data_IF_572915274069
#
_entry.id   IF_572915274069
#
_cell.length_a   1.000
_cell.length_b   1.000
_cell.length_c   1.000
_cell.angle_alpha   90.00
_cell.angle_beta   90.00
_cell.angle_gamma   90.00
#
_symmetry.space_group_name_H-M   'P 1'
#
loop_
_entity.id
_entity.type
_entity.pdbx_description
1 polymer ?
#
# COMPACT_ATOMS: atom_id res chain seq x y z
N UNK A 1 24.73 36.48 38.65
CA UNK A 1 23.47 35.88 37.97
C UNK A 1 23.19 34.42 38.28
N UNK A 2 22.62 33.84 38.67
CA UNK A 2 22.54 32.21 38.92
C UNK A 2 21.84 31.81 37.71
N UNK A 3 22.69 30.74 36.27
CA UNK A 3 21.91 30.32 35.41
C UNK A 3 21.45 29.53 36.26
N UNK A 4 19.89 29.30 36.50
CA UNK A 4 18.83 28.47 36.84
C UNK A 4 19.06 27.42 35.37
N UNK A 5 20.38 26.13 35.33
CA UNK A 5 19.84 25.63 34.74
C UNK A 5 18.47 24.85 34.31
N UNK A 6 17.55 24.94 33.35
CA UNK A 6 16.38 24.27 33.49
C UNK A 6 16.59 22.56 33.94
N UNK A 7 15.66 22.37 34.63
CA UNK A 7 15.67 20.74 35.23
C UNK A 7 15.69 19.69 33.73
N UNK A 8 15.08 19.97 32.59
CA UNK A 8 15.64 19.26 31.29
C UNK A 8 16.60 19.73 30.97
N UNK A 9 17.52 20.52 31.23
CA UNK A 9 19.08 20.10 30.75
C UNK A 9 19.85 19.70 32.12
N UNK A 10 19.51 19.54 33.45
CA UNK A 10 20.28 18.55 33.92
C UNK A 10 20.27 17.37 33.66
N UNK A 11 18.76 16.72 33.28
CA UNK A 11 18.16 15.65 33.28
C UNK A 11 19.25 14.94 31.34
N UNK A 12 18.99 16.02 30.73
CA UNK A 12 19.99 15.48 29.64
C UNK A 12 21.12 15.11 29.80
N UNK A 13 21.83 16.09 30.49
CA UNK A 13 23.31 15.75 30.96
C UNK A 13 23.73 14.43 31.27
N UNK A 14 22.58 14.04 32.69
CA UNK A 14 22.78 12.46 33.25
C UNK A 14 22.68 11.88 32.36
N UNK A 15 21.42 11.64 31.71
CA UNK A 15 21.40 10.74 30.32
C UNK A 15 22.32 9.75 29.22
N UNK A 16 23.07 10.81 29.71
CA UNK A 16 24.56 10.34 28.57
C UNK A 16 25.04 9.59 28.67
N UNK A 17 25.47 9.59 30.06
CA UNK A 17 26.00 8.04 30.72
C UNK A 17 24.73 7.36 31.33
N UNK A 18 23.52 7.47 31.19
CA UNK A 18 22.14 6.54 32.05
C UNK A 18 21.43 5.53 31.02
N UNK A 19 22.12 6.09 29.73
CA UNK A 19 20.94 5.20 28.40
C UNK A 19 21.05 3.92 28.51
N UNK A 20 21.68 2.94 29.28
CA UNK A 20 21.47 1.52 29.49
C UNK A 20 20.89 1.58 30.74
N UNK A 21 20.22 2.49 31.92
CA UNK A 21 19.17 2.38 32.85
C UNK A 21 17.65 3.31 32.06
N UNK A 22 17.31 3.47 31.10
CA UNK A 22 16.27 3.78 30.72
C UNK A 22 15.09 2.70 30.84
N UNK A 23 13.96 3.02 31.21
CA UNK A 23 12.91 2.27 31.30
C UNK A 23 11.27 2.94 30.51
N UNK A 24 10.86 2.32 29.78
CA UNK A 24 9.45 2.30 29.59
C UNK A 24 8.24 1.93 30.26
N UNK A 25 7.26 2.54 30.53
CA UNK A 25 6.47 2.08 31.46
C UNK A 25 5.30 0.85 30.28
N UNK A 26 5.44 -0.68 31.16
CA UNK A 26 4.46 -1.48 30.62
C UNK A 26 3.05 -1.32 31.37
N UNK A 27 2.55 -2.36 30.38
CA UNK A 27 0.83 -2.42 30.85
C UNK A 27 0.39 -3.10 32.35
N UNK A 28 1.48 -3.93 32.73
CA UNK A 28 2.12 -4.98 33.78
C UNK A 28 2.28 -3.49 35.58
N UNK A 29 2.72 -2.26 34.82
CA UNK A 29 2.98 -1.29 35.88
C UNK A 29 4.82 -1.15 36.03
N UNK A 30 5.16 -2.69 35.45
CA UNK A 30 6.98 -2.24 35.85
C UNK A 30 7.57 -1.58 34.49
N UNK A 31 8.28 -1.53 34.09
CA UNK A 31 9.51 -1.00 33.07
C UNK A 31 10.27 -2.01 32.67
N UNK A 32 10.29 -1.85 31.39
CA UNK A 32 10.80 -2.38 30.49
C UNK A 32 12.09 -1.48 30.30
N UNK A 33 13.91 -2.40 30.43
CA UNK A 33 14.52 -1.60 29.33
C UNK A 33 15.66 -2.15 28.56
N UNK A 34 16.08 -1.56 28.25
CA UNK A 34 17.44 -1.84 27.53
C UNK A 34 18.12 -3.28 27.72
N UNK A 35 17.80 -3.91 26.87
CA UNK A 35 18.55 -5.85 26.96
C UNK A 35 17.70 -6.69 27.70
N UNK A 36 16.59 -5.81 27.22
CA UNK A 36 15.39 -6.84 27.91
C UNK A 36 14.94 -7.14 29.77
N UNK A 37 15.68 -5.88 30.19
CA UNK A 37 15.39 -5.71 31.47
C UNK A 37 14.02 -5.30 31.96
N UNK A 38 13.30 -5.80 33.11
CA UNK A 38 12.37 -5.49 33.90
C UNK A 38 12.70 -5.08 35.33
N UNK A 39 11.96 -3.93 35.36
CA UNK A 39 12.05 -3.40 37.14
C UNK A 39 11.13 -2.30 37.60
N UNK A 40 11.06 -2.57 38.86
CA UNK A 40 10.01 -1.22 39.37
C UNK A 40 10.81 -0.29 39.92
N UNK A 41 10.20 1.08 39.88
CA UNK A 41 10.58 2.40 41.04
C UNK A 41 10.80 1.56 42.55
N UNK A 42 11.77 1.92 42.91
CA UNK A 42 11.70 1.76 44.03
C UNK A 42 11.38 2.51 45.31
N UNK A 43 10.45 1.87 46.06
CA UNK A 43 9.44 2.54 47.18
C UNK A 43 10.12 4.11 47.87
N UNK A 44 11.53 4.18 47.75
CA UNK A 44 12.25 5.22 48.37
C UNK A 44 12.62 5.70 47.24
N UNK A 45 12.03 6.07 46.09
CA UNK A 45 12.51 6.84 44.75
C UNK A 45 11.00 8.18 45.12
N UNK A 46 11.22 9.38 44.62
CA UNK A 46 10.59 10.21 45.11
C UNK A 46 9.30 10.27 43.85
N UNK A 47 9.07 9.44 43.21
CA UNK A 47 8.60 9.31 41.97
C UNK A 47 7.70 7.67 42.18
N UNK A 48 7.81 7.27 43.36
CA UNK A 48 7.05 5.81 43.98
C UNK A 48 5.72 6.65 44.32
N UNK A 49 4.59 6.53 44.06
CA UNK A 49 3.12 6.17 44.10
C UNK A 49 2.28 7.55 43.28
N UNK A 50 3.24 8.03 42.83
CA UNK A 50 3.36 8.98 41.86
C UNK A 50 2.56 9.25 40.49
N UNK A 51 1.68 9.73 39.72
CA UNK A 51 1.14 9.93 38.52
C UNK A 51 2.09 8.99 37.85
N UNK A 52 2.42 7.92 37.03
CA UNK A 52 3.60 7.49 36.31
C UNK A 52 4.07 7.99 35.37
N UNK A 53 4.94 8.41 35.24
CA UNK A 53 5.82 8.67 33.81
C UNK A 53 5.90 7.56 33.11
N UNK A 54 5.64 7.65 31.47
CA UNK A 54 6.04 6.85 30.63
C UNK A 54 7.35 6.11 30.31
N UNK A 55 7.72 7.42 30.18
CA UNK A 55 9.44 7.35 30.12
C UNK A 55 10.14 7.66 31.61
N UNK A 56 11.05 7.07 31.76
CA UNK A 56 12.23 6.86 33.06
C UNK A 56 13.35 7.09 32.33
N UNK A 57 14.15 7.47 33.58
CA UNK A 57 15.65 7.23 33.88
C UNK A 57 16.07 6.74 35.31
N UNK A 58 16.75 5.80 35.05
CA UNK A 58 17.33 5.63 36.53
C UNK A 58 19.01 5.70 37.12
N UNK A 59 19.33 6.50 38.18
CA UNK A 59 20.62 6.71 38.63
C UNK A 59 21.47 5.06 38.57
N UNK A 60 20.45 4.35 39.11
CA UNK A 60 21.33 2.78 39.29
C UNK A 60 19.76 2.07 39.41
N UNK A 61 20.09 0.60 38.87
CA UNK A 61 19.31 -0.24 38.57
C UNK A 61 19.81 -1.33 39.84
N UNK A 62 18.80 -1.61 41.30
CA UNK A 62 19.76 -2.84 41.78
C UNK A 62 18.63 -3.94 41.71
N UNK A 63 19.47 -4.79 42.33
CA UNK A 63 18.14 -6.74 42.40
C UNK A 63 18.45 -6.23 43.99
N UNK A 64 17.37 -6.18 44.57
CA UNK A 64 17.21 -6.81 45.75
C UNK A 64 16.06 -8.14 45.81
N UNK A 65 15.23 -8.01 46.57
CA UNK A 65 14.03 -8.93 46.26
C UNK A 65 13.00 -8.78 44.67
N UNK A 66 13.59 -8.03 44.10
CA UNK A 66 13.35 -7.87 42.54
C UNK A 66 14.21 -6.65 41.55
N UNK A 67 14.21 -6.78 41.08
CA UNK A 67 14.83 -5.39 40.36
C UNK A 67 14.31 -4.27 40.35
N UNK A 68 14.90 -3.42 40.89
CA UNK A 68 14.42 -2.04 41.40
C UNK A 68 15.40 -0.61 40.58
N UNK A 69 14.54 0.86 40.50
CA UNK A 69 15.29 1.48 39.72
C UNK A 69 15.48 2.43 40.91
N UNK A 70 16.27 3.19 41.05
CA UNK A 70 16.62 3.98 42.59
C UNK A 70 16.78 5.67 41.93
N UNK A 71 16.16 6.55 42.68
CA UNK A 71 16.43 8.12 41.78
C UNK A 71 16.14 8.26 40.70
N UNK A 72 15.31 8.15 40.02
CA UNK A 72 14.18 7.84 39.12
C UNK A 72 13.86 9.39 38.77
N UNK A 73 14.13 9.75 37.61
CA UNK A 73 13.66 11.02 36.80
C UNK A 73 13.09 10.84 35.24
N UNK A 74 12.08 11.31 35.10
CA UNK A 74 11.25 12.05 33.86
C UNK A 74 12.13 11.80 32.38
N UNK A 75 11.93 10.90 31.30
CA UNK A 75 12.49 11.67 30.35
C UNK A 75 11.86 11.51 29.18
N UNK A 76 12.50 11.90 28.00
CA UNK A 76 11.61 12.26 27.10
C UNK A 76 12.51 10.83 25.78
N UNK A 77 11.26 9.94 24.56
CA UNK A 77 12.03 9.31 23.86
C UNK A 77 12.72 9.92 23.10
N UNK A 78 12.29 11.27 22.64
CA UNK A 78 13.33 12.03 21.80
C UNK A 78 15.18 12.63 22.36
N UNK A 79 14.60 12.89 23.82
CA UNK A 79 16.30 12.69 24.25
C UNK A 79 17.12 11.65 24.41
N UNK A 80 16.23 10.11 24.65
CA UNK A 80 16.55 9.17 24.74
C UNK A 80 17.80 9.30 23.19
N UNK A 81 16.78 9.08 22.05
CA UNK A 81 17.55 8.77 21.00
C UNK A 81 18.33 10.00 20.47
N UNK A 82 18.23 11.01 20.40
CA UNK A 82 19.33 12.10 20.41
C UNK A 82 20.59 11.74 20.76
N UNK A 83 20.66 11.57 22.09
CA UNK A 83 21.70 10.86 22.58
C UNK A 83 22.38 9.42 21.98
N UNK A 84 21.50 8.62 21.95
CA UNK A 84 21.85 7.36 21.84
C UNK A 84 21.65 7.00 19.95
N UNK A 85 22.43 8.37 18.99
CA UNK A 85 22.47 7.98 18.02
C UNK A 85 23.28 7.09 17.74
N UNK A 86 24.45 6.93 18.07
CA UNK A 86 25.73 5.52 17.91
C UNK A 86 25.39 4.72 18.72
N UNK A 87 24.23 4.16 19.54
CA UNK A 87 23.68 3.15 20.13
C UNK A 87 22.65 2.39 19.48
N UNK A 88 21.91 2.98 18.68
CA UNK A 88 20.81 2.85 18.35
C UNK A 88 20.37 1.87 17.16
N UNK A 89 20.31 0.76 17.13
CA UNK A 89 19.60 0.36 16.10
C UNK A 89 18.07 0.56 15.04
N UNK A 90 18.27 0.15 13.46
CA UNK A 90 17.05 0.92 12.65
C UNK A 90 16.72 -0.21 12.14
N UNK A 91 15.58 -0.31 12.49
CA UNK A 91 14.43 -1.12 11.33
C UNK A 91 13.51 -0.89 10.23
N UNK A 92 13.81 -0.82 9.19
CA UNK A 92 12.66 0.17 8.44
C UNK A 92 11.94 -1.12 7.71
N UNK A 93 10.85 -0.80 7.17
CA UNK A 93 9.79 -1.81 7.10
C UNK A 93 8.37 -1.34 6.36
N UNK A 94 7.50 -2.48 6.01
CA UNK A 94 6.25 -2.12 5.26
C UNK A 94 7.01 -0.97 4.19
N UNK A 95 7.11 -0.81 3.84
CA UNK A 95 7.24 0.17 2.45
C UNK A 95 6.01 0.50 1.88
N UNK A 96 5.49 2.01 1.38
CA UNK A 96 4.25 2.19 0.76
C UNK A 96 4.28 3.51 -0.14
N UNK A 97 3.41 2.90 -1.30
CA UNK A 97 3.28 4.33 -2.21
C UNK A 97 2.90 5.65 -1.34
N UNK A 98 2.73 6.70 -1.01
CA UNK A 98 1.86 7.63 -0.81
C UNK A 98 1.71 8.43 -1.96
N UNK A 99 0.36 8.32 -2.78
CA UNK A 99 -0.34 9.36 -3.25
C UNK A 99 -0.18 10.64 -3.45
N UNK A 100 -0.35 11.64 -2.23
CA UNK A 100 -0.14 12.83 -1.77
C UNK A 100 1.50 13.61 -2.24
N UNK A 101 2.20 12.76 -1.86
CA UNK A 101 3.45 13.45 -1.93
C UNK A 101 4.59 12.72 -3.28
N UNK A 102 3.53 11.79 -3.82
CA UNK A 102 4.11 11.02 -4.86
C UNK A 102 5.48 9.95 -4.27
N UNK A 103 5.80 9.58 -3.72
CA UNK A 103 6.76 9.24 -3.03
C UNK A 103 6.90 7.80 -2.35
N UNK A 104 7.84 6.84 -1.98
CA UNK A 104 7.57 5.60 -1.39
C UNK A 104 8.10 6.31 0.22
N UNK A 105 7.26 5.93 1.28
CA UNK A 105 7.28 5.97 2.36
C UNK A 105 7.89 4.55 2.81
N UNK A 106 8.02 4.61 4.39
CA UNK A 106 8.07 3.36 4.98
C UNK A 106 7.89 3.72 6.82
N UNK A 107 8.25 2.74 7.19
CA UNK A 107 8.21 3.10 8.68
C UNK A 107 9.48 2.39 9.16
N UNK A 108 10.61 3.66 10.46
CA UNK A 108 11.38 3.42 10.67
C UNK A 108 11.03 3.05 12.53
N UNK A 109 11.22 2.19 12.83
CA UNK A 109 11.65 1.90 14.32
C UNK A 109 13.16 2.01 14.45
N UNK A 110 13.54 2.72 16.06
CA UNK A 110 14.39 2.98 16.87
C UNK A 110 14.42 1.97 18.02
N UNK A 111 15.37 1.04 18.07
CA UNK A 111 15.62 0.24 18.93
C UNK A 111 16.76 0.88 19.97
N UNK A 112 17.14 0.63 21.11
CA UNK A 112 18.16 1.00 22.28
C UNK A 112 18.25 0.01 22.54
N UNK A 113 19.35 -0.77 22.26
CA UNK A 113 19.63 -2.62 22.88
C UNK A 113 18.26 -3.45 23.36
N UNK A 114 17.21 -3.57 21.44
CA UNK A 114 16.17 -3.76 21.97
C UNK A 114 15.29 -3.32 22.69
N UNK A 115 15.12 -2.76 23.46
CA UNK A 115 14.01 -1.39 24.02
C UNK A 115 13.39 -0.45 22.63
N UNK A 116 12.46 -0.34 22.40
CA UNK A 116 12.29 0.26 21.35
C UNK A 116 11.49 1.05 21.93
N UNK A 117 12.76 2.69 21.15
CA UNK A 117 12.35 3.95 21.46
C UNK A 117 11.58 4.73 20.06
N UNK A 118 11.42 4.02 19.15
CA UNK A 118 10.05 4.56 18.38
C UNK A 118 9.82 3.49 17.36
N UNK A 119 8.58 3.17 18.07
CA UNK A 119 7.88 1.95 17.15
C UNK A 119 7.70 2.09 15.76
N UNK A 120 8.17 3.18 14.97
CA UNK A 120 7.52 3.27 13.57
C UNK A 120 6.60 4.34 13.29
N UNK A 121 7.35 5.47 13.17
CA UNK A 121 7.82 7.10 11.99
C UNK A 121 7.81 6.68 10.62
N UNK A 122 7.17 7.32 10.36
CA UNK A 122 6.94 7.75 8.70
C UNK A 122 8.40 8.14 8.17
N UNK A 123 9.16 7.49 7.52
CA UNK A 123 10.19 8.56 6.40
C UNK A 123 10.18 8.09 5.09
N UNK A 124 10.85 8.60 4.85
CA UNK A 124 10.78 8.53 2.89
C UNK A 124 11.80 7.32 2.69
N UNK A 125 11.58 6.19 2.26
CA UNK A 125 11.98 4.97 1.91
C UNK A 125 12.85 4.34 0.71
N UNK A 126 12.61 5.76 -0.15
CA UNK A 126 13.73 5.29 -1.57
C UNK A 126 15.17 5.50 -1.23
N UNK A 127 15.59 6.86 -0.40
CA UNK A 127 17.07 6.84 0.52
C UNK A 127 17.60 5.37 1.44
N UNK A 128 16.44 4.60 2.05
CA UNK A 128 17.01 3.66 2.82
C UNK A 128 17.36 2.34 2.29
N UNK A 129 16.04 2.14 0.65
CA UNK A 129 16.20 1.03 0.15
C UNK A 129 15.67 1.61 -1.42
N UNK A 130 16.45 1.96 -2.48
CA UNK A 130 15.99 2.49 -3.82
C UNK A 130 15.52 0.84 -4.78
N UNK A 131 16.01 0.01 -4.51
CA UNK A 131 15.79 -1.03 -5.05
C UNK A 131 13.93 -1.35 -4.47
N UNK A 132 13.99 -1.84 -3.58
CA UNK A 132 12.40 -2.52 -2.79
C UNK A 132 11.21 -0.80 -3.25
N UNK A 133 12.07 0.57 -2.64
CA UNK A 133 11.24 1.73 -3.30
C UNK A 133 10.28 1.44 -4.81
N UNK A 134 11.72 1.01 -5.81
CA UNK A 134 11.21 0.69 -6.84
C UNK A 134 10.34 -0.13 -6.99
N UNK A 135 10.31 -1.25 -6.53
CA UNK A 135 9.15 -2.14 -6.77
C UNK A 135 7.97 -1.97 -6.07
N UNK A 136 8.12 -1.34 -4.73
CA UNK A 136 6.55 -0.75 -4.56
C UNK A 136 6.21 0.65 -5.45
N UNK A 137 6.54 0.99 -6.09
CA UNK A 137 6.51 2.42 -7.04
C UNK A 137 5.43 1.26 -8.19
N UNK A 138 6.25 0.48 -8.51
CA UNK A 138 5.71 0.24 -10.13
C UNK A 138 4.68 -0.95 -9.80
N UNK A 139 4.67 -1.54 -8.43
CA UNK A 139 3.10 -2.84 -8.03
C UNK A 139 1.90 -1.46 -7.87
N UNK A 140 2.35 -0.36 -6.69
CA UNK A 140 1.39 0.07 -6.15
C UNK A 140 1.08 1.45 -7.02
N UNK A 141 1.92 1.74 -7.97
CA UNK A 141 1.93 3.35 -8.15
C UNK A 141 1.63 2.84 -9.58
N UNK A 142 2.04 2.07 -10.53
CA UNK A 142 1.74 2.00 -11.79
C UNK A 142 0.72 1.05 -12.14
N UNK A 143 0.89 -0.11 -11.96
CA UNK A 143 -0.07 -1.43 -11.83
C UNK A 143 -1.13 -1.59 -11.20
N UNK A 144 -1.94 -0.57 -10.02
CA UNK A 144 -2.75 -0.55 -8.85
C UNK A 144 -3.37 0.80 -9.10
N UNK A 145 -2.20 1.69 -9.84
CA UNK A 145 -3.26 3.24 -10.49
C UNK A 145 -2.96 4.24 -9.05
N UNK A 146 -2.00 3.74 -8.32
CA UNK A 146 -2.27 4.79 -7.18
C UNK A 146 -1.02 5.84 -7.82
N UNK A 147 -0.52 6.13 -8.67
CA UNK A 147 0.10 7.28 -9.74
C UNK A 147 -1.10 7.91 -10.32
N UNK A 148 -0.71 9.65 -9.79
CA UNK A 148 -1.69 9.94 -10.42
C UNK A 148 -1.00 10.97 -11.28
N UNK A 149 -0.10 10.46 -12.26
CA UNK A 149 0.36 11.13 -13.68
C UNK A 149 -1.01 11.35 -14.59
N UNK A 150 -0.52 12.47 -15.23
CA UNK A 150 -1.40 12.97 -16.73
C UNK A 150 -0.99 12.23 -17.67
N UNK A 151 -0.03 11.22 -17.79
CA UNK A 151 0.45 10.70 -18.92
C UNK A 151 -0.60 9.89 -19.99
N UNK A 152 -0.53 10.15 -20.90
CA UNK A 152 -2.00 9.27 -21.95
C UNK A 152 -1.75 7.65 -21.76
N UNK A 153 -0.14 7.14 -21.65
CA UNK A 153 0.22 6.06 -21.01
C UNK A 153 -0.67 5.07 -20.15
N UNK A 154 -1.11 5.64 -19.25
CA UNK A 154 -1.80 5.28 -17.76
C UNK A 154 -3.12 5.04 -18.05
N UNK A 155 -3.45 6.20 -18.68
CA UNK A 155 -5.08 6.03 -19.02
C UNK A 155 -5.50 4.50 -20.11
N UNK A 156 -4.31 4.88 -21.41
CA UNK A 156 -4.29 3.10 -22.26
C UNK A 156 -3.69 2.00 -21.60
N UNK A 157 -3.02 1.99 -20.72
CA UNK A 157 -3.03 0.65 -19.93
C UNK A 157 -3.80 -0.07 -19.62
N UNK A 158 -4.32 1.54 -18.53
CA UNK A 158 -5.62 0.65 -17.28
C UNK A 158 -6.68 0.37 -18.83
N UNK A 159 -6.88 1.12 -19.72
CA UNK A 159 -7.96 0.72 -20.90
C UNK A 159 -8.38 -0.68 -20.91
N UNK A 160 -6.79 -0.98 -21.29
CA UNK A 160 -6.48 -2.27 -22.04
C UNK A 160 -6.69 -3.34 -21.07
N UNK A 161 -6.45 -3.51 -19.73
CA UNK A 161 -6.46 -3.89 -18.97
C UNK A 161 -8.17 -4.56 -18.51
N UNK A 162 -9.02 -3.36 -18.09
CA UNK A 162 -10.64 -3.21 -18.07
C UNK A 162 -11.00 -3.45 -19.60
N UNK A 163 -10.70 -3.67 -20.62
CA UNK A 163 -10.97 -4.12 -21.82
C UNK A 163 -11.00 -5.66 -21.96
N UNK A 164 -9.43 -5.91 -21.21
CA UNK A 164 -9.56 -7.93 -20.87
C UNK A 164 -10.24 -8.42 -19.78
N UNK A 165 -10.60 -7.67 -18.74
CA UNK A 165 -12.07 -7.46 -18.12
C UNK A 165 -13.15 -8.11 -18.45
N UNK A 166 -13.26 -6.95 -19.45
CA UNK A 166 -14.94 -6.82 -20.16
C UNK A 166 -14.78 -8.50 -20.67
N UNK A 167 -14.00 -8.99 -21.35
CA UNK A 167 -13.75 -10.22 -22.24
C UNK A 167 -13.57 -11.77 -21.27
N UNK A 168 -12.60 -11.17 -19.76
CA UNK A 168 -12.77 -12.65 -18.83
C UNK A 168 -14.55 -12.97 -18.31
N UNK A 169 -15.26 -11.88 -18.45
CA UNK A 169 -16.82 -11.39 -18.53
C UNK A 169 -17.67 -12.40 -19.21
N UNK A 170 -17.34 -12.11 -20.63
CA UNK A 170 -17.95 -12.44 -21.86
C UNK A 170 -17.59 -13.92 -22.69
N UNK A 171 -16.21 -14.26 -21.97
CA UNK A 171 -15.91 -16.19 -22.12
C UNK A 171 -15.72 -16.53 -20.78
N UNK A 172 -16.53 -15.96 -20.20
CA UNK A 172 -16.42 -17.06 -18.84
C UNK A 172 -14.73 -17.48 -18.58
N UNK A 173 -14.03 -17.34 -18.43
CA UNK A 173 -12.86 -17.76 -18.94
C UNK A 173 -11.79 -16.71 -18.32
N UNK A 174 -10.91 -16.63 -17.00
CA UNK A 174 -9.70 -15.65 -16.98
C UNK A 174 -8.76 -15.82 -18.02
N UNK A 175 -8.88 -13.97 -18.50
CA UNK A 175 -8.03 -14.16 -19.71
C UNK A 175 -6.66 -12.81 -19.34
N UNK A 176 -7.17 -12.56 -18.25
CA UNK A 176 -6.16 -11.19 -17.63
C UNK A 176 -5.11 -12.11 -17.00
N UNK A 177 -3.47 -11.37 -17.51
CA UNK A 177 -2.40 -12.48 -16.34
C UNK A 177 -2.06 -11.65 -15.28
N UNK A 178 -1.79 -12.17 -14.39
CA UNK A 178 -1.17 -12.09 -12.77
C UNK A 178 -0.54 -10.14 -13.11
N UNK A 179 -0.45 -9.82 -11.94
CA UNK A 179 0.58 -8.29 -11.76
C UNK A 179 1.85 -8.81 -12.21
N UNK A 180 2.38 -10.04 -11.89
CA UNK A 180 3.62 -10.36 -11.69
C UNK A 180 4.05 -10.01 -13.76
N UNK A 181 3.40 -10.27 -14.56
CA UNK A 181 3.77 -9.70 -16.10
C UNK A 181 3.61 -8.58 -16.51
N UNK A 182 3.00 -7.91 -15.70
CA UNK A 182 3.03 -6.16 -15.86
C UNK A 182 3.83 -5.80 -15.32
N UNK A 183 4.15 -6.50 -14.13
CA UNK A 183 5.50 -6.05 -13.20
C UNK A 183 6.96 -6.37 -13.83
N UNK A 184 7.02 -7.18 -14.96
CA UNK A 184 8.09 -7.60 -15.64
C UNK A 184 7.94 -6.56 -16.80
N UNK A 185 6.81 -6.31 -17.18
CA UNK A 185 6.60 -5.22 -18.50
C UNK A 185 7.64 -3.64 -18.04
N UNK A 186 7.14 -2.90 -16.66
CA UNK A 186 7.69 -1.92 -16.28
C UNK A 186 9.18 -2.31 -15.50
N UNK A 187 9.16 -3.29 -15.20
CA UNK A 187 10.63 -4.14 -14.57
C UNK A 187 11.93 -3.48 -15.40
N UNK A 188 11.50 -4.39 -16.85
CA UNK A 188 12.92 -4.26 -17.83
C UNK A 188 12.83 -2.51 -18.46
N UNK A 189 11.69 -1.85 -17.97
CA UNK A 189 11.78 -0.21 -18.74
C UNK A 189 12.19 0.79 -17.78
N UNK A 190 11.49 1.01 -16.42
CA UNK A 190 12.19 1.69 -16.04
C UNK A 190 13.31 1.63 -15.14
N UNK A 191 14.38 2.42 -15.29
CA UNK A 191 15.56 2.84 -14.19
C UNK A 191 15.41 2.51 -13.09
N UNK A 192 16.12 1.68 -12.21
CA UNK A 192 16.49 1.17 -11.06
C UNK A 192 16.25 2.22 -9.70
N UNK A 193 16.90 3.87 -10.21
CA UNK A 193 17.17 5.10 -9.83
C UNK A 193 15.73 5.80 -9.58
N UNK A 194 14.41 5.25 -10.84
CA UNK A 194 13.26 5.66 -10.17
C UNK A 194 12.30 5.25 -9.40
N UNK A 195 12.05 5.84 -8.54
CA UNK A 195 11.06 5.38 -7.70
C UNK A 195 10.50 6.48 -7.08
N UNK A 196 10.12 7.34 -7.30
CA UNK A 196 9.33 8.76 -7.11
C UNK A 196 8.58 9.26 -7.69
N UNK A 197 7.55 9.71 -8.32
CA UNK A 197 6.46 10.20 -9.20
C UNK A 197 7.28 11.76 -10.07
N UNK A 198 8.14 12.59 -9.04
CA UNK A 198 9.20 13.32 -9.87
C UNK A 198 10.25 12.65 -10.42
N UNK A 199 10.84 12.00 -10.41
CA UNK A 199 11.86 10.99 -10.84
C UNK A 199 11.58 10.35 -11.67
N UNK A 200 9.89 9.66 -11.67
CA UNK A 200 9.63 9.15 -12.72
C UNK A 200 9.28 10.17 -14.21
N UNK A 201 8.60 11.30 -14.16
CA UNK A 201 8.15 11.88 -14.81
C UNK A 201 9.51 12.30 -15.48
N UNK A 202 10.36 13.01 -14.91
CA UNK A 202 11.78 13.31 -15.11
C UNK A 202 11.86 12.71 -16.40
N UNK A 203 12.10 11.24 -16.04
CA UNK A 203 12.55 9.79 -16.93
C UNK A 203 11.66 9.89 -18.10
N UNK A 204 10.49 9.69 -17.80
CA UNK A 204 9.44 9.21 -18.77
C UNK A 204 9.34 10.63 -20.02
N UNK A 205 9.42 11.69 -19.61
CA UNK A 205 9.58 13.09 -20.53
C UNK A 205 10.47 12.61 -21.44
N UNK A 206 11.91 12.80 -20.91
CA UNK A 206 12.96 12.44 -22.08
C UNK A 206 12.87 11.12 -22.47
N UNK A 207 12.58 9.93 -22.32
CA UNK A 207 12.32 8.74 -22.91
C UNK A 207 11.03 9.06 -23.70
N UNK A 208 10.05 9.68 -24.00
CA UNK A 208 8.55 9.95 -24.68
C UNK A 208 9.05 10.96 -26.09
N UNK A 209 10.54 11.60 -25.82
CA UNK A 209 11.20 12.25 -27.18
C UNK A 209 11.21 11.50 -27.96
N UNK A 210 11.86 10.10 -27.83
CA UNK A 210 12.31 9.36 -29.00
C UNK A 210 11.61 7.89 -28.78
N UNK A 211 11.04 8.03 -27.84
CA UNK A 211 9.95 6.61 -27.90
C UNK A 211 8.65 7.06 -27.29
N UNK A 212 7.70 7.66 -27.93
CA UNK A 212 6.59 8.08 -27.76
C UNK A 212 5.73 6.45 -26.94
N UNK A 213 5.64 5.78 -27.51
CA UNK A 213 4.87 4.56 -27.43
C UNK A 213 5.73 3.63 -26.22
N UNK A 214 6.93 4.01 -25.62
CA UNK A 214 7.76 2.93 -24.98
C UNK A 214 6.98 2.05 -23.55
N UNK A 215 6.00 3.00 -22.77
CA UNK A 215 5.27 2.64 -22.02
C UNK A 215 3.72 1.99 -22.26
N UNK A 216 3.51 2.03 -23.49
CA UNK A 216 2.27 1.81 -23.47
C UNK A 216 1.88 -0.12 -23.70
N UNK A 217 1.24 -0.49 -22.59
CA UNK A 217 1.36 -1.90 -22.86
C UNK A 217 0.15 -2.72 -24.17
N UNK A 218 0.55 -3.69 -24.78
CA UNK A 218 0.17 -4.48 -25.88
C UNK A 218 -0.78 -5.62 -25.21
N UNK A 219 -1.80 -6.15 -26.27
CA UNK A 219 -2.23 -7.33 -25.19
C UNK A 219 -1.85 -8.61 -24.90
N UNK A 220 -0.93 -8.77 -25.74
CA UNK A 220 0.26 -9.97 -25.43
C UNK A 220 0.82 -9.89 -24.16
N UNK A 221 1.01 -8.60 -23.54
CA UNK A 221 1.90 -8.16 -22.08
C UNK A 221 0.97 -8.30 -21.14
N UNK A 222 -0.40 -8.50 -21.24
CA UNK A 222 -1.87 -8.70 -20.44
C UNK A 222 -2.67 -9.71 -20.26
N UNK A 223 -2.17 -10.45 -21.38
CA UNK A 223 -3.20 -11.65 -21.68
C UNK A 223 -2.42 -13.17 -20.94
N UNK A 224 -3.30 -13.73 -20.80
CA UNK A 224 -2.60 -15.49 -20.35
C UNK A 224 -1.88 -15.98 -21.67
N UNK A 225 -3.31 -15.70 -22.39
CA UNK A 225 -2.71 -16.19 -24.15
C UNK A 225 -2.96 -15.58 -25.21
N UNK A 226 -1.89 -15.24 -25.64
CA UNK A 226 -1.63 -13.67 -26.62
C UNK A 226 -2.29 -14.51 -27.82
N UNK A 227 -2.58 -15.83 -28.25
CA UNK A 227 -3.23 -15.91 -29.27
C UNK A 227 -4.62 -16.79 -29.44
N UNK A 228 -5.19 -16.33 -28.10
CA UNK A 228 -7.06 -16.21 -27.62
C UNK A 228 -7.84 -15.42 -29.00
N UNK A 229 -8.42 -16.09 -30.19
CA UNK A 229 -9.28 -15.30 -31.00
C UNK A 229 -10.62 -14.60 -30.26
N UNK A 230 -10.53 -13.45 -30.03
CA UNK A 230 -11.57 -12.89 -29.20
C UNK A 230 -12.48 -12.30 -30.70
N UNK A 231 -13.56 -12.29 -30.52
CA UNK A 231 -14.47 -11.64 -32.15
C UNK A 231 -15.67 -11.59 -31.39
N UNK A 232 -15.76 -9.82 -31.82
CA UNK A 232 -16.47 -9.52 -30.66
C UNK A 232 -18.27 -9.58 -31.63
N UNK A 233 -18.20 -10.11 -32.67
CA UNK A 233 -19.58 -11.05 -33.35
C UNK A 233 -20.20 -11.61 -33.03
N UNK A 234 -19.37 -12.95 -31.85
CA UNK A 234 -19.83 -13.69 -31.02
C UNK A 234 -20.29 -13.48 -29.58
N UNK A 235 -19.60 -11.96 -28.74
CA UNK A 235 -20.45 -11.30 -28.15
C UNK A 235 -20.55 -9.80 -28.46
N UNK A 236 -21.23 -9.40 -28.99
CA UNK A 236 -21.57 -7.97 -28.99
C UNK A 236 -22.01 -6.96 -27.63
N UNK A 237 -21.55 -5.87 -27.73
CA UNK A 237 -22.09 -4.93 -26.55
C UNK A 237 -23.09 -4.61 -26.66
N UNK A 238 -23.99 -4.68 -27.68
CA UNK A 238 -25.67 -4.39 -28.14
C UNK A 238 -26.44 -5.26 -28.85
N UNK A 239 -27.25 -5.83 -28.05
CA UNK A 239 -28.64 -6.32 -29.23
C UNK A 239 -29.27 -5.18 -29.84
N UNK A 240 -30.14 -5.68 -31.33
CA UNK A 240 -31.19 -4.86 -31.99
C UNK A 240 -32.08 -5.49 -31.70
N UNK A 241 -33.38 -5.21 -30.93
CA UNK A 241 -34.97 -6.24 -30.80
C UNK A 241 -36.04 -5.21 -31.22
N UNK A 242 -36.43 -5.64 -32.28
CA UNK A 242 -37.97 -4.26 -33.17
C UNK A 242 -37.38 -3.17 -32.84
N UNK A 243 -35.98 -2.71 -33.52
CA UNK A 243 -35.43 -1.67 -33.66
C UNK A 243 -35.36 -0.83 -32.56
N UNK A 244 -35.14 -0.91 -31.26
CA UNK A 244 -34.13 -0.58 -30.04
C UNK A 244 -33.09 -1.45 -29.82
N UNK A 245 -31.98 -0.69 -29.80
CA UNK A 245 -31.06 -0.58 -29.41
C UNK A 245 -30.10 -1.08 -28.04
N UNK A 246 -30.74 -2.29 -27.19
CA UNK A 246 -30.30 -2.39 -25.98
C UNK A 246 -28.51 -2.76 -25.89
N UNK A 247 -28.35 -2.27 -24.74
CA UNK A 247 -26.94 -2.82 -24.28
C UNK A 247 -26.99 -4.12 -23.33
N UNK A 248 -25.95 -4.45 -23.47
CA UNK A 248 -25.73 -6.06 -23.10
C UNK A 248 -24.87 -6.28 -22.04
N UNK A 249 -24.88 -6.28 -20.56
CA UNK A 249 -24.18 -6.69 -19.73
C UNK A 249 -23.13 -8.06 -19.80
N UNK A 250 -22.42 -8.47 -19.76
CA UNK A 250 -22.00 -9.82 -19.61
C UNK A 250 -21.17 -10.02 -17.87
N UNK A 251 -21.76 -10.99 -16.80
CA UNK A 251 -21.47 -11.38 -15.99
C UNK A 251 -21.02 -12.51 -15.54
N UNK A 252 -19.77 -13.05 -14.85
CA UNK A 252 -19.42 -14.55 -15.01
C UNK A 252 -19.10 -14.19 -13.18
N UNK A 253 -20.11 -14.70 -12.47
CA UNK A 253 -20.26 -14.59 -10.71
C UNK A 253 -21.39 -15.76 -10.48
N UNK A 254 -20.55 -17.51 -10.50
CA UNK A 254 -21.62 -18.15 -9.94
C UNK A 254 -22.60 -17.94 -8.80
N UNK A 255 -23.39 -17.53 -9.00
CA UNK A 255 -24.43 -17.10 -7.68
C UNK A 255 -24.87 -16.17 -7.24
N UNK A 256 -24.36 -15.27 -8.10
CA UNK A 256 -25.17 -13.88 -8.41
C UNK A 256 -26.09 -13.87 -9.56
N UNK A 257 -27.36 -13.25 -9.07
CA UNK A 257 -28.92 -13.00 -9.63
C UNK A 257 -28.50 -12.64 -11.10
N UNK A 258 -27.71 -12.16 -11.74
CA UNK A 258 -26.80 -11.22 -12.64
C UNK A 258 -26.25 -12.20 -13.20
N UNK A 259 -25.37 -13.46 -13.10
CA UNK A 259 -24.75 -14.35 -14.09
C UNK A 259 -25.14 -14.71 -15.49
N UNK A 260 -24.32 -14.32 -16.08
CA UNK A 260 -24.92 -14.74 -17.53
C UNK A 260 -25.14 -13.26 -18.14
N UNK A 261 -25.95 -13.13 -18.89
CA UNK A 261 -26.13 -11.79 -19.72
C UNK A 261 -27.23 -11.42 -19.64
N UNK A 262 -27.20 -9.83 -19.20
CA UNK A 262 -28.39 -8.97 -19.04
C UNK A 262 -27.97 -7.92 -19.76
N UNK A 263 -29.42 -7.55 -20.72
CA UNK A 263 -29.86 -6.68 -21.81
C UNK A 263 -30.64 -5.31 -20.68
N UNK A 264 -29.91 -4.32 -21.16
CA UNK A 264 -30.22 -2.94 -19.74
C UNK A 264 -31.17 -2.62 -20.94
N UNK A 265 -32.22 -2.47 -20.43
CA UNK A 265 -33.50 -1.83 -20.86
C UNK A 265 -34.29 -0.71 -20.43
N UNK A 266 -34.45 0.51 -21.25
CA UNK A 266 -34.92 1.79 -20.63
C UNK A 266 -36.25 1.54 -20.16
N UNK A 267 -37.03 2.28 -19.29
CA UNK A 267 -38.23 1.84 -18.88
C UNK A 267 -39.10 2.63 -19.86
N UNK A 268 -39.11 3.38 -20.52
CA UNK A 268 -39.79 3.63 -21.51
C UNK A 268 -40.07 3.17 -22.79
N UNK A 269 -39.43 2.25 -23.25
CA UNK A 269 -38.96 0.69 -23.94
C UNK A 269 -39.61 -0.67 -23.34
N UNK A 270 -39.96 -0.53 -21.87
CA UNK A 270 -40.64 -2.04 -21.62
C UNK A 270 -41.55 -2.46 -22.14
N UNK A 271 -42.67 -1.68 -22.07
CA UNK A 271 -43.75 -1.90 -23.09
C UNK A 271 -44.10 -2.38 -24.27
N UNK A 272 -42.82 -2.16 -25.10
CA UNK A 272 -42.19 -2.61 -26.68
C UNK A 272 -41.87 -3.83 -26.55
N UNK A 273 -41.33 -4.42 -25.36
CA UNK A 273 -40.73 -5.87 -25.16
C UNK A 273 -41.91 -7.29 -25.95
N UNK A 274 -41.09 -8.10 -26.34
CA UNK A 274 -42.54 -9.24 -26.84
C UNK A 274 -41.92 -10.13 -25.29
N UNK A 275 -43.00 -9.91 -24.58
CA UNK A 275 -43.36 -11.04 -23.61
C UNK A 275 -43.14 -12.31 -23.62
N UNK A 276 -43.17 -13.21 -24.48
CA UNK A 276 -42.71 -14.20 -25.00
C UNK A 276 -42.01 -14.05 -26.81
N UNK A 277 -41.58 -15.48 -26.78
CA UNK A 277 -40.80 -15.76 -28.27
C UNK A 277 -40.21 -14.61 -29.06
N UNK A 278 -39.13 -13.73 -28.42
CA UNK A 278 -38.27 -12.55 -29.09
C UNK A 278 -36.92 -13.24 -29.11
N UNK A 279 -36.30 -13.92 -28.68
CA UNK A 279 -35.34 -14.40 -28.24
C UNK A 279 -34.36 -13.99 -27.42
N UNK A 280 -35.06 -13.29 -26.14
CA UNK A 280 -35.16 -13.40 -24.82
C UNK A 280 -34.79 -14.27 -24.03
N UNK A 281 -35.73 -15.68 -24.01
CA UNK A 281 -35.85 -16.85 -24.06
C UNK A 281 -34.80 -17.71 -23.81
N UNK A 282 -33.73 -16.83 -24.96
CA UNK A 282 -32.19 -17.81 -25.72
C UNK A 282 -30.79 -16.99 -25.41
N UNK A 283 -30.91 -16.31 -24.12
CA UNK A 283 -29.73 -15.43 -23.89
C UNK A 283 -28.71 -16.35 -23.16
N UNK A 284 -28.28 -17.58 -24.57
CA UNK A 284 -26.90 -18.41 -23.67
C UNK A 284 -25.63 -17.50 -24.27
N UNK A 285 -24.44 -17.17 -23.75
CA UNK A 285 -23.57 -16.34 -24.42
C UNK A 285 -22.90 -17.77 -25.21
N UNK A 286 -22.01 -17.09 -26.16
CA UNK A 286 -22.06 -18.03 -27.47
C UNK A 286 -22.56 -18.72 -27.88
N UNK A 287 -23.74 -18.79 -27.70
CA UNK A 287 -24.94 -19.20 -29.00
C UNK A 287 -25.86 -18.51 -29.28
N UNK A 288 -25.90 -17.35 -30.50
CA UNK A 288 -26.53 -16.37 -30.94
C UNK A 288 -27.46 -17.41 -31.78
N UNK A 289 -28.57 -17.33 -32.19
CA UNK A 289 -29.42 -17.76 -33.63
C UNK A 289 -28.50 -17.10 -34.89
N UNK A 290 -28.59 -17.42 -35.64
CA UNK A 290 -28.10 -16.85 -37.18
C UNK A 290 -28.72 -15.91 -37.53
N UNK A 291 -30.10 -16.01 -37.36
CA UNK A 291 -31.15 -14.41 -37.72
C UNK A 291 -30.95 -13.37 -36.63
N UNK A 292 -30.03 -13.30 -36.05
CA UNK A 292 -29.72 -12.06 -35.09
C UNK A 292 -28.19 -11.60 -35.85
N UNK A 293 -27.23 -11.80 -36.64
CA UNK A 293 -26.36 -11.08 -37.35
C UNK A 293 -26.82 -10.24 -38.41
N UNK A 294 -27.52 -10.05 -38.07
CA UNK A 294 -28.08 -8.66 -39.60
C UNK A 294 -28.40 -7.46 -39.13
#
# INVERSE_FOLDING_TARGET
MHHSSSPDAIHRALLTGLLANVGLRTEDGDYAGPRGTRFRIHPGSTLFGQKPSQWIMAAEIVQTTKLYARSVAPVRPTWIEKLALHLVGRDYFKPFWDQRTARVLGFEKVMLHGLVVEPGREVPFGQVNPQASREVFIHQGLIQGRYQGGAAFLKHNHDLVQWVRRWEHKLRKPLLAGEEKRFAFYQQRVPQDVYSGQAFENWRRKMERTQPQFLYMTPEQVLIDPGIGLDEAQFPDAMELQGLKLALEYRHDPGDEADGVTAIVPLVALAQLPVHGGGLDRLVPGRWPSWWRH
#
